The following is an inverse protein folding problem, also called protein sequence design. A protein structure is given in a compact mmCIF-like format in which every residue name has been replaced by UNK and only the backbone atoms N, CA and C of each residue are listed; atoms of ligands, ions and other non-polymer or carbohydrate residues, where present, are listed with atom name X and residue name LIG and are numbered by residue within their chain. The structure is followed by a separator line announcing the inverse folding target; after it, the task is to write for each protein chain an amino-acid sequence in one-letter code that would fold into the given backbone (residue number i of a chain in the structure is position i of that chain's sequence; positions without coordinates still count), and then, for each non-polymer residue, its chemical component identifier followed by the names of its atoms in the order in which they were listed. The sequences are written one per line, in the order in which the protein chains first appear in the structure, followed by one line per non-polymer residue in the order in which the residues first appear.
data_IF_937722387632
#
_entry.id   IF_937722387632
#
_cell.length_a   1.000
_cell.length_b   1.000
_cell.length_c   1.000
_cell.angle_alpha   90.00
_cell.angle_beta   90.00
_cell.angle_gamma   90.00
#
_symmetry.space_group_name_H-M   'P 1'
#
loop_
_entity.id
_entity.type
_entity.pdbx_description
1 polymer ?
#
# COMPACT_ATOMS: atom_id res chain seq x y z
N UNK A 1 -20.83 -2.97 4.01
CA UNK A 1 -19.59 -2.14 4.18
C UNK A 1 -18.40 -3.92 4.72
N UNK A 2 -17.55 -3.38 3.39
CA UNK A 2 -17.31 -3.82 2.09
C UNK A 2 -16.52 -5.01 1.46
N UNK A 3 -16.72 -5.74 0.79
CA UNK A 3 -15.71 -6.66 0.51
C UNK A 3 -14.85 -5.99 -0.33
N UNK A 4 -14.95 -4.99 -1.07
CA UNK A 4 -14.14 -4.05 -1.95
C UNK A 4 -12.92 -3.46 -0.72
N UNK A 5 -13.39 -2.97 0.26
CA UNK A 5 -12.01 -2.42 1.22
C UNK A 5 -11.22 -3.67 1.45
N UNK A 6 -11.13 -4.95 1.34
CA UNK A 6 -10.46 -5.80 1.59
C UNK A 6 -9.68 -6.54 0.64
N UNK A 7 -10.06 -5.76 -0.90
CA UNK A 7 -9.09 -6.14 -2.20
C UNK A 7 -8.18 -5.39 -2.15
N UNK A 8 -8.28 -4.13 -1.90
CA UNK A 8 -7.11 -2.79 -2.38
C UNK A 8 -5.62 -3.25 -1.23
N UNK A 9 -6.01 -2.89 -0.19
CA UNK A 9 -4.97 -3.24 0.89
C UNK A 9 -4.52 -4.53 1.07
N UNK A 10 -5.01 -5.56 0.70
CA UNK A 10 -4.68 -7.23 0.48
C UNK A 10 -2.86 -7.09 -0.73
N UNK A 11 -3.87 -6.39 -1.50
CA UNK A 11 -2.62 -5.81 -2.85
C UNK A 11 -1.43 -4.62 -2.65
N UNK A 12 -1.83 -4.13 -1.82
CA UNK A 12 -0.77 -3.23 -1.37
C UNK A 12 -0.02 -3.84 0.04
N UNK A 13 -0.35 -4.65 0.65
CA UNK A 13 0.44 -5.12 1.57
C UNK A 13 1.25 -6.52 1.59
N UNK A 14 1.36 -6.87 -0.27
CA UNK A 14 2.01 -8.37 -0.65
C UNK A 14 3.33 -7.65 -1.30
N UNK A 15 3.30 -5.84 -1.81
CA UNK A 15 4.37 -5.90 -2.07
C UNK A 15 4.67 -3.81 -1.88
N UNK A 16 4.45 -3.89 -0.34
CA UNK A 16 4.32 -2.53 -0.05
C UNK A 16 5.22 -1.36 -0.33
N UNK A 17 5.31 -0.55 -1.46
CA UNK A 17 6.15 0.18 -1.91
C UNK A 17 5.44 1.63 -2.04
N UNK A 18 5.95 3.27 -1.19
CA UNK A 18 5.82 4.15 -1.62
C UNK A 18 6.17 4.87 -2.85
N UNK A 19 5.68 5.22 -3.80
CA UNK A 19 5.80 5.56 -5.03
C UNK A 19 6.27 7.15 -5.49
N UNK A 20 5.32 7.72 -4.29
CA UNK A 20 5.15 9.01 -4.28
C UNK A 20 4.70 9.43 -2.71
N UNK A 21 4.74 10.75 -2.65
CA UNK A 21 4.20 11.12 -1.15
C UNK A 21 4.37 12.64 -1.62
N UNK A 22 2.74 13.29 -1.00
CA UNK A 22 2.20 14.42 -1.29
C UNK A 22 2.35 14.84 0.16
N UNK A 23 2.47 16.63 0.67
CA UNK A 23 2.17 16.93 1.23
C UNK A 23 0.97 18.30 1.24
N UNK A 24 -0.31 17.80 1.69
CA UNK A 24 -1.34 18.22 1.29
C UNK A 24 -1.92 19.67 1.86
N UNK A 25 -1.98 19.31 3.50
CA UNK A 25 -2.13 20.31 4.71
C UNK A 25 -1.28 20.24 5.76
N UNK A 26 -1.11 20.82 6.64
CA UNK A 26 -0.36 20.28 8.09
C UNK A 26 -0.45 19.35 8.41
N UNK A 27 -1.60 19.08 8.90
CA UNK A 27 -2.27 17.55 8.85
C UNK A 27 -2.33 16.37 8.02
N UNK A 28 -2.35 16.76 6.76
CA UNK A 28 -2.80 15.82 5.96
C UNK A 28 -1.18 15.35 4.95
N UNK A 29 -0.99 13.81 4.74
CA UNK A 29 -0.22 13.49 3.43
C UNK A 29 -1.43 12.98 2.67
N UNK A 30 -0.39 12.88 1.46
CA UNK A 30 -1.11 12.01 0.39
C UNK A 30 -0.45 11.43 -0.20
N UNK A 31 -0.36 9.12 0.40
CA UNK A 31 0.82 8.59 -0.23
C UNK A 31 0.64 7.58 -1.00
N UNK A 32 1.52 7.23 -2.34
CA UNK A 32 0.81 6.68 -3.02
C UNK A 32 1.42 5.25 -3.35
N UNK A 33 1.04 4.24 -3.73
CA UNK A 33 1.37 2.94 -3.64
C UNK A 33 0.75 2.24 -4.77
N UNK A 34 1.45 2.09 -6.05
CA UNK A 34 1.44 1.06 -7.03
C UNK A 34 0.39 2.32 -7.69
N UNK A 35 -0.94 1.49 -8.36
CA UNK A 35 -1.94 2.35 -8.60
C UNK A 35 -3.22 3.32 -7.81
N UNK A 36 -2.45 3.10 -6.68
CA UNK A 36 -3.70 3.27 -5.66
C UNK A 36 -3.08 4.67 -4.44
N UNK A 37 -4.00 5.61 -4.26
CA UNK A 37 -3.34 6.49 -2.87
C UNK A 37 -4.07 6.56 -2.07
N UNK A 38 -3.37 7.40 -0.84
CA UNK A 38 -4.25 7.19 0.17
C UNK A 38 -4.12 8.42 1.21
N UNK A 39 -5.01 9.03 1.57
CA UNK A 39 -4.92 10.51 2.56
C UNK A 39 -4.63 9.61 4.00
N UNK A 40 -3.35 10.50 4.44
CA UNK A 40 -3.16 10.04 6.51
C UNK A 40 -3.07 11.50 6.65
N UNK A 41 -3.76 11.31 7.87
CA UNK A 41 -3.45 12.07 8.93
C UNK A 41 -2.59 12.06 10.28
N UNK A 42 -1.63 13.24 10.28
CA UNK A 42 -0.71 12.64 11.02
C UNK A 42 -1.08 12.46 12.59
N UNK A 43 -1.76 13.64 12.92
CA UNK A 43 -2.07 13.36 13.82
C UNK A 43 -3.20 12.38 14.52
N UNK A 44 -3.96 11.68 13.75
CA UNK A 44 -5.08 10.97 14.50
C UNK A 44 -4.74 9.70 13.61
N UNK A 45 -3.64 9.49 13.43
CA UNK A 45 -2.90 8.09 12.35
C UNK A 45 -3.82 7.49 11.93
N UNK A 46 -4.75 8.62 11.07
CA UNK A 46 -6.08 7.60 10.28
C UNK A 46 -5.22 7.44 8.93
N UNK A 47 -5.88 6.57 8.23
CA UNK A 47 -5.32 6.34 6.57
C UNK A 47 -7.26 5.87 6.30
N UNK A 48 -7.09 6.68 5.01
CA UNK A 48 -8.25 6.29 4.03
C UNK A 48 -8.31 5.29 3.49
N UNK A 49 -9.81 4.93 3.13
CA UNK A 49 -9.72 3.42 2.59
C UNK A 49 -8.71 3.22 1.05
N UNK A 50 -8.14 4.50 0.54
CA UNK A 50 -7.49 4.54 -0.49
C UNK A 50 -8.47 4.59 -2.12
N UNK A 51 -7.70 5.16 -3.23
CA UNK A 51 -8.52 5.33 -4.30
C UNK A 51 -7.54 4.95 -4.99
N UNK A 52 -7.92 4.54 -6.48
CA UNK A 52 -7.32 4.48 -7.79
C UNK A 52 -6.87 5.62 -8.15
N UNK A 53 -5.19 5.97 -8.39
CA UNK A 53 -4.56 7.68 -9.41
C UNK A 53 -5.79 7.65 -10.31
N UNK A 54 -5.98 6.51 -11.27
CA UNK A 54 -7.17 6.90 -12.46
C UNK A 54 -8.05 7.86 -12.66
N UNK A 55 -8.65 7.13 -11.42
CA UNK A 55 -10.02 7.63 -10.70
C UNK A 55 -10.29 9.54 -10.79
N UNK A 56 -8.91 9.87 -10.44
CA UNK A 56 -8.50 11.29 -9.87
C UNK A 56 -7.91 12.12 -11.24
N UNK A 57 -7.30 11.06 -11.60
CA UNK A 57 -6.28 11.66 -12.64
C UNK A 57 -5.63 10.87 -13.22
N UNK A 58 -6.62 10.56 -14.62
CA UNK A 58 -7.01 9.79 -15.49
C UNK A 58 -5.80 9.01 -16.63
N UNK A 59 -4.90 10.33 -16.82
CA UNK A 59 -3.47 10.59 -17.92
C UNK A 59 -2.75 10.20 -17.14
N UNK A 60 -2.37 9.82 -16.19
CA UNK A 60 -1.07 9.97 -15.06
C UNK A 60 -0.86 8.68 -15.32
N UNK A 61 0.28 8.21 -15.41
CA UNK A 61 0.60 6.69 -15.75
C UNK A 61 1.24 6.36 -14.22
N UNK A 62 1.39 4.97 -13.78
CA UNK A 62 1.45 4.46 -12.51
C UNK A 62 2.38 3.13 -12.86
N UNK A 63 3.41 3.13 -12.01
CA UNK A 63 3.59 3.72 -10.54
C UNK A 63 4.22 5.39 -10.77
N UNK A 64 4.12 5.91 -10.23
CA UNK A 64 4.65 7.74 -10.20
C UNK A 64 5.70 7.04 -9.63
N UNK A 65 6.89 8.24 -10.11
CA UNK A 65 8.32 8.90 -9.61
C UNK A 65 7.77 9.53 -8.57
N UNK A 66 6.73 10.08 -8.24
CA UNK A 66 6.71 11.80 -7.49
C UNK A 66 5.92 12.36 -7.74
N UNK A 67 4.94 13.24 -6.70
CA UNK A 67 4.02 14.41 -6.86
C UNK A 67 4.27 15.27 -5.86
N UNK A 68 3.96 16.42 -6.39
CA UNK A 68 3.84 17.46 -5.39
C UNK A 68 2.52 18.58 -5.44
N UNK A 69 2.62 19.30 -4.09
CA UNK A 69 1.27 19.88 -4.31
C UNK A 69 1.75 21.88 -4.78
N UNK A 70 1.53 22.35 -5.07
CA UNK A 70 2.04 23.70 -5.49
C UNK A 70 0.98 24.90 -5.31
N UNK A 71 1.34 25.69 -3.97
CA UNK A 71 0.12 26.82 -4.14
C UNK A 71 1.06 28.11 -4.79
N UNK A 72 0.15 28.35 -5.26
CA UNK A 72 0.87 29.75 -6.19
C UNK A 72 -0.33 30.86 -5.54
N UNK A 73 0.45 32.47 -5.25
CA UNK A 73 -0.38 33.44 -4.71
C UNK A 73 -0.24 34.06 -6.16
N UNK A 74 -1.04 34.49 -6.83
CA UNK A 74 -1.20 35.40 -7.99
C UNK A 74 -1.87 37.00 -6.77
N UNK A 75 -1.11 38.10 -7.25
CA UNK A 75 -1.63 38.99 -7.47
C UNK A 75 -2.86 39.39 -8.08
N UNK A 76 -3.86 39.55 -7.85
CA UNK A 76 -5.33 40.09 -8.30
C UNK A 76 -4.99 41.76 -9.04
N UNK A 77 -5.79 41.69 -10.26
CA UNK A 77 -6.17 43.06 -10.72
C UNK A 77 -6.25 44.21 -9.73
N UNK A 78 -7.34 43.31 -8.45
CA UNK A 78 -7.82 43.86 -7.12
C UNK A 78 -7.18 43.53 -6.23
N UNK A 79 -6.89 44.58 -5.27
CA UNK A 79 -6.20 44.57 -3.69
C UNK A 79 -6.48 42.75 -3.16
N UNK A 80 -6.72 42.25 -3.71
CA UNK A 80 -7.24 40.57 -3.18
C UNK A 80 -6.18 39.80 -3.86
N UNK A 81 -5.41 38.59 -2.92
CA UNK A 81 -4.41 38.05 -3.28
C UNK A 81 -5.43 36.58 -3.91
N UNK A 82 -5.10 36.30 -5.15
CA UNK A 82 -5.82 34.32 -5.67
C UNK A 82 -4.60 33.27 -4.92
N UNK A 83 -5.16 32.62 -4.33
CA UNK A 83 -4.45 31.26 -4.53
C UNK A 83 -4.84 30.34 -5.32
N UNK A 84 -4.26 29.81 -6.13
CA UNK A 84 -4.06 28.93 -6.53
C UNK A 84 -3.34 27.14 -6.56
N UNK A 85 -3.95 26.23 -6.76
CA UNK A 85 -3.53 25.21 -5.98
C UNK A 85 -3.54 23.91 -6.99
N UNK A 86 -2.14 23.69 -7.36
CA UNK A 86 -1.60 22.53 -8.77
C UNK A 86 -1.02 21.28 -7.99
N UNK A 87 -1.49 20.25 -8.36
CA UNK A 87 -0.78 18.75 -8.43
C UNK A 87 0.02 18.38 -9.60
N UNK A 88 1.02 18.05 -8.97
CA UNK A 88 2.37 18.29 -10.41
C UNK A 88 2.80 16.33 -10.16
N UNK A 89 2.70 15.45 -10.69
CA UNK A 89 2.89 14.09 -10.91
C UNK A 89 4.32 13.97 -12.30
N UNK A 90 5.26 13.42 -11.88
CA UNK A 90 6.05 12.90 -12.36
C UNK A 90 6.19 11.39 -12.66
N UNK A 91 6.59 11.17 -14.26
CA UNK A 91 6.83 9.32 -14.21
C UNK A 91 8.09 9.37 -15.35
N UNK A 92 9.37 8.67 -15.15
CA UNK A 92 10.42 8.65 -15.80
C UNK A 92 10.37 10.26 -16.34
N UNK A 93 10.65 10.45 -17.43
CA UNK A 93 10.68 11.97 -18.11
C UNK A 93 9.72 12.22 -18.51
N UNK A 94 8.45 11.75 -17.97
CA UNK A 94 6.78 12.56 -18.05
C UNK A 94 6.21 13.57 -16.99
N UNK A 95 5.46 14.15 -17.80
CA UNK A 95 4.90 14.81 -16.40
C UNK A 95 3.31 15.61 -16.51
N UNK A 96 2.49 15.55 -15.36
CA UNK A 96 1.19 15.80 -15.60
C UNK A 96 1.10 17.01 -14.76
N UNK A 97 0.49 18.05 -14.81
CA UNK A 97 -0.02 18.94 -14.36
C UNK A 97 -1.63 19.40 -13.90
N UNK A 98 -2.38 19.03 -12.61
CA UNK A 98 -3.78 19.54 -11.98
C UNK A 98 -4.11 20.47 -11.42
N UNK A 99 -5.03 21.76 -11.84
CA UNK A 99 -5.75 22.59 -10.84
C UNK A 99 -6.58 21.60 -10.08
N UNK A 100 -6.97 21.62 -8.92
CA UNK A 100 -7.17 21.85 -7.93
C UNK A 100 -9.10 23.19 -8.05
N UNK A 101 -9.84 22.32 -8.73
CA UNK A 101 -10.85 23.06 -9.27
C UNK A 101 -11.98 23.25 -7.91
N UNK A 102 -11.70 24.31 -6.66
CA UNK A 102 -12.26 24.32 -5.43
C UNK A 102 -14.01 24.53 -5.66
N UNK A 103 -14.56 24.56 -6.85
CA UNK A 103 -15.98 24.50 -7.13
C UNK A 103 -16.59 23.85 -6.13
N UNK A 104 -17.38 23.82 -5.28
CA UNK A 104 -17.86 23.02 -3.94
C UNK A 104 -18.54 21.94 -4.08
N UNK A 105 -18.74 20.94 -5.31
CA UNK A 105 -19.45 20.02 -5.26
C UNK A 105 -18.11 18.86 -6.80
N UNK A 106 -17.42 19.51 -7.12
CA UNK A 106 -16.79 19.02 -7.85
C UNK A 106 -15.58 18.43 -7.62
N UNK A 107 -15.56 17.28 -7.33
CA UNK A 107 -14.28 16.00 -7.67
C UNK A 107 -12.88 16.66 -8.88
N UNK A 108 -13.58 16.65 -9.54
CA UNK A 108 -12.90 17.05 -11.17
C UNK A 108 -11.67 17.89 -10.89
N UNK A 109 -10.65 16.78 -11.07
CA UNK A 109 -9.10 17.60 -11.30
C UNK A 109 -9.22 17.68 -12.57
N UNK A 110 -8.65 18.91 -13.03
CA UNK A 110 -8.62 19.41 -14.31
C UNK A 110 -7.58 19.26 -14.70
N UNK A 111 -6.61 18.80 -16.36
CA UNK A 111 -5.12 18.51 -16.41
C UNK A 111 -5.38 19.70 -17.44
N UNK A 112 -4.13 20.41 -16.62
CA UNK A 112 -3.80 21.94 -16.91
C UNK A 112 -2.62 21.98 -18.28
N UNK A 113 -1.71 21.18 -17.42
CA UNK A 113 -0.24 21.01 -18.20
C UNK A 113 -0.41 19.55 -18.31
N UNK A 114 0.87 18.89 -19.38
CA UNK A 114 1.38 17.50 -19.59
C UNK A 114 2.41 17.25 -20.55
N UNK A 115 3.41 16.59 -20.54
CA UNK A 115 4.85 17.04 -21.22
C UNK A 115 5.86 15.71 -20.64
N UNK A 116 7.02 16.72 -21.71
CA UNK A 116 8.24 15.65 -21.37
C UNK A 116 9.14 16.54 -20.43
N UNK A 117 9.86 16.08 -19.47
CA UNK A 117 11.12 16.67 -18.63
C UNK A 117 12.22 16.46 -19.57
N UNK A 118 12.65 17.76 -19.90
CA UNK A 118 13.79 17.87 -20.42
C UNK A 118 15.03 18.42 -19.93
N UNK A 119 16.07 17.59 -19.68
CA UNK A 119 17.27 17.89 -19.22
C UNK A 119 18.06 18.80 -19.94
N UNK A 120 19.21 19.31 -19.54
CA UNK A 120 20.08 20.09 -19.87
C UNK A 120 21.55 18.58 -20.11
N UNK A 121 21.76 18.52 -21.35
CA UNK A 121 22.72 17.22 -21.95
C UNK A 121 23.89 16.63 -20.44
N UNK A 122 24.16 17.17 -19.43
CA UNK A 122 24.65 16.68 -18.47
C UNK A 122 23.97 16.13 -17.36
N UNK A 123 23.00 16.38 -17.11
CA UNK A 123 21.41 15.94 -16.38
C UNK A 123 21.20 14.88 -16.74
N UNK A 124 21.25 14.31 -18.13
CA UNK A 124 20.35 13.26 -18.53
C UNK A 124 20.87 11.76 -18.22
N UNK A 125 22.18 10.91 -18.03
CA UNK A 125 22.49 10.35 -18.04
C UNK A 125 22.48 9.64 -16.38
N UNK A 126 21.35 8.74 -16.24
CA UNK A 126 21.47 8.15 -14.67
C UNK A 126 19.57 7.42 -14.53
N UNK A 127 19.62 6.72 -13.64
CA UNK A 127 18.22 6.40 -12.97
C UNK A 127 17.95 7.42 -12.11
N UNK A 128 16.69 7.75 -12.46
CA UNK A 128 15.60 8.44 -12.34
C UNK A 128 14.56 8.12 -11.00
N UNK A 129 14.62 8.69 -9.76
CA UNK A 129 13.93 6.94 -9.15
C UNK A 129 13.33 8.42 -8.11
N UNK A 130 13.26 9.78 -8.11
CA UNK A 130 11.88 10.68 -7.00
C UNK A 130 12.29 11.69 -7.82
N UNK A 131 11.23 12.68 -8.13
CA UNK A 131 10.66 14.34 -8.33
C UNK A 131 9.95 14.58 -7.97
N UNK A 132 10.28 16.51 -7.82
CA UNK A 132 9.27 17.07 -7.29
C UNK A 132 9.75 18.49 -7.73
N UNK A 133 8.16 18.91 -7.90
CA UNK A 133 8.52 20.78 -8.58
C UNK A 133 7.81 21.05 -7.09
N UNK A 134 8.48 22.41 -6.89
CA UNK A 134 8.58 23.92 -5.72
C UNK A 134 8.22 24.76 -6.37
N UNK A 135 7.33 26.38 -6.10
CA UNK A 135 7.29 27.31 -6.48
C UNK A 135 8.01 28.19 -6.23
N UNK A 136 8.89 28.92 -7.05
CA UNK A 136 10.03 29.93 -6.13
C UNK A 136 9.25 31.60 -5.69
N UNK A 137 9.50 31.82 -4.77
CA UNK A 137 8.58 32.55 -4.16
C UNK A 137 9.07 34.03 -5.12
N UNK A 138 10.47 34.35 -5.67
CA UNK A 138 10.52 35.69 -5.79
C UNK A 138 10.40 35.93 -6.90
N UNK A 139 9.82 35.59 -7.99
CA UNK A 139 9.33 35.76 -9.30
C UNK A 139 7.87 36.20 -9.43
N UNK A 140 7.52 37.25 -9.63
CA UNK A 140 6.73 38.31 -10.48
C UNK A 140 5.65 37.82 -11.44
N UNK A 141 6.53 36.77 -12.26
CA UNK A 141 5.84 36.61 -13.89
C UNK A 141 6.45 35.66 -14.35
N UNK A 142 7.29 34.54 -13.77
CA UNK A 142 8.09 33.42 -14.77
C UNK A 142 7.28 31.83 -13.72
N UNK A 143 7.22 31.32 -15.24
CA UNK A 143 6.56 29.65 -14.72
C UNK A 143 7.61 28.93 -14.56
N UNK A 144 8.68 29.46 -13.30
CA UNK A 144 9.52 29.23 -12.76
C UNK A 144 9.57 28.30 -11.58
N UNK A 145 10.40 27.50 -11.17
CA UNK A 145 10.26 25.70 -10.86
C UNK A 145 11.22 25.79 -10.13
N UNK A 146 11.37 25.27 -8.79
CA UNK A 146 12.84 24.20 -8.16
C UNK A 146 12.38 22.99 -8.38
N UNK A 147 12.94 22.49 -9.77
CA UNK A 147 12.60 21.11 -9.92
C UNK A 147 13.80 19.97 -9.20
N UNK A 148 13.60 19.39 -8.05
CA UNK A 148 13.71 18.79 -7.08
C UNK A 148 13.61 17.05 -8.07
N UNK A 149 14.98 16.21 -7.89
CA UNK A 149 14.98 14.84 -8.24
C UNK A 149 16.08 14.04 -7.76
N UNK A 150 16.43 12.52 -7.80
CA UNK A 150 17.17 11.91 -7.37
C UNK A 150 17.52 11.15 -8.55
N UNK A 151 18.88 11.09 -8.57
CA UNK A 151 19.22 10.31 -9.58
C UNK A 151 20.56 9.75 -8.94
N UNK A 152 21.13 8.17 -9.16
CA UNK A 152 22.36 7.37 -8.76
C UNK A 152 22.31 7.78 -7.16
N UNK A 153 21.42 7.84 -5.98
CA UNK A 153 20.91 7.87 -4.66
C UNK A 153 21.66 9.65 -4.39
N UNK A 154 21.75 10.49 -4.91
CA UNK A 154 22.10 11.97 -4.96
C UNK A 154 20.62 12.69 -5.67
N UNK A 155 20.18 13.97 -4.40
CA UNK A 155 19.45 14.87 -4.58
C UNK A 155 20.46 15.92 -5.14
N UNK A 156 19.31 15.95 -6.34
CA UNK A 156 19.37 17.62 -7.06
C UNK A 156 18.10 19.02 -7.28
N UNK A 157 18.33 19.57 -7.33
CA UNK A 157 17.63 20.83 -7.35
C UNK A 157 17.89 21.87 -8.49
N UNK A 158 17.44 22.40 -9.17
CA UNK A 158 17.47 22.87 -10.34
C UNK A 158 16.54 23.94 -10.74
N UNK A 159 16.67 24.53 -11.49
CA UNK A 159 15.42 25.86 -11.75
C UNK A 159 15.41 24.86 -13.28
N UNK A 160 14.04 25.23 -13.16
CA UNK A 160 12.98 24.33 -13.90
C UNK A 160 11.84 25.42 -14.46
N UNK A 161 11.51 25.29 -15.82
CA UNK A 161 10.42 26.45 -16.80
C UNK A 161 9.52 25.64 -17.52
N UNK A 162 8.62 26.17 -17.38
CA UNK A 162 7.68 25.55 -18.42
C UNK A 162 7.97 26.29 -20.01
N UNK A 163 8.15 25.40 -21.11
CA UNK A 163 8.39 25.77 -22.43
C UNK A 163 7.52 25.27 -23.14
N UNK A 164 6.80 26.47 -24.16
CA UNK A 164 5.67 26.50 -25.17
C UNK A 164 6.82 25.63 -26.41
N UNK A 165 6.65 24.11 -26.21
CA UNK A 165 7.16 23.42 -27.24
C UNK A 165 6.52 23.80 -28.76
N UNK A 166 7.30 23.09 -30.41
CA UNK A 166 6.96 23.89 -31.49
C UNK A 166 5.22 22.51 -31.52
N UNK A 167 5.22 21.62 -30.97
CA UNK A 167 4.11 20.91 -30.90
C UNK A 167 3.00 21.49 -30.20
N UNK A 168 2.68 22.49 -29.36
CA UNK A 168 1.75 22.68 -28.38
C UNK A 168 1.91 21.99 -27.46
N UNK A 169 2.90 20.63 -26.99
CA UNK A 169 3.61 20.30 -26.08
C UNK A 169 3.94 21.01 -25.04
N UNK A 170 3.60 21.20 -23.96
CA UNK A 170 4.12 21.62 -22.96
C UNK A 170 5.59 21.01 -23.00
N UNK A 171 6.49 21.68 -22.52
CA UNK A 171 7.57 20.90 -21.79
C UNK A 171 8.40 21.77 -20.95
N UNK A 172 8.70 21.13 -19.76
CA UNK A 172 9.44 21.55 -18.04
C UNK A 172 10.77 21.50 -18.60
N UNK A 173 11.66 22.43 -18.95
CA UNK A 173 12.88 21.86 -19.17
C UNK A 173 13.85 22.67 -17.86
N UNK A 174 14.86 21.72 -17.61
CA UNK A 174 15.32 21.55 -16.66
C UNK A 174 16.79 22.12 -16.65
N UNK A 175 17.41 22.91 -15.83
CA UNK A 175 18.94 23.69 -16.37
C UNK A 175 19.98 23.02 -16.10
N UNK A 176 21.12 23.25 -16.36
CA UNK A 176 22.35 22.85 -16.16
C UNK A 176 22.76 23.36 -14.59
N UNK A 177 22.10 24.32 -14.02
CA UNK A 177 22.55 24.98 -12.87
C UNK A 177 22.07 24.46 -11.70
N UNK A 178 22.31 22.54 -11.59
CA UNK A 178 21.59 21.82 -10.33
C UNK A 178 22.83 22.23 -8.88
N UNK A 179 21.96 22.50 -7.89
CA UNK A 179 22.93 22.51 -6.63
C UNK A 179 22.39 20.73 -6.08
N UNK A 180 23.56 20.60 -5.78
CA UNK A 180 23.71 18.90 -4.83
C UNK A 180 23.50 19.60 -3.33
N UNK A 181 22.25 18.71 -3.04
CA UNK A 181 21.63 19.63 -1.73
C UNK A 181 22.50 18.20 -0.69
N UNK A 182 23.59 18.20 -0.06
CA UNK A 182 23.52 16.91 0.70
C UNK A 182 23.02 17.56 2.48
N UNK A 183 21.73 18.10 2.65
CA UNK A 183 21.05 18.49 3.90
C UNK A 183 21.66 17.27 5.10
N UNK A 184 21.49 17.79 6.07
CA UNK A 184 22.03 16.48 7.03
C UNK A 184 21.35 15.79 7.57
N UNK A 185 22.19 14.61 6.80
CA UNK A 185 21.60 12.97 7.26
C UNK A 185 22.17 12.29 6.92
N UNK A 186 22.21 11.40 8.19
CA UNK A 186 23.30 10.41 8.31
C UNK A 186 23.65 9.81 6.99
N UNK A 187 24.92 9.04 6.91
CA UNK A 187 25.64 8.23 5.40
C UNK A 187 25.05 7.07 5.73
N UNK A 188 24.45 6.52 7.64
CA UNK A 188 23.49 5.21 7.01
C UNK A 188 22.42 4.88 6.20
N UNK A 189 21.18 6.22 6.87
CA UNK A 189 19.98 6.55 6.04
C UNK A 189 20.16 6.21 4.60
N UNK A 190 21.46 7.05 3.69
CA UNK A 190 21.52 6.54 1.96
C UNK A 190 22.06 5.33 1.64
N UNK A 191 22.89 4.68 3.08
CA UNK A 191 23.58 3.14 2.60
C UNK A 191 22.44 2.24 2.24
N UNK A 192 21.46 2.07 3.10
CA UNK A 192 19.92 1.07 3.02
C UNK A 192 19.16 1.66 2.01
N UNK A 193 19.08 2.87 1.82
CA UNK A 193 18.27 3.34 0.75
C UNK A 193 18.18 2.48 -0.68
N UNK A 194 17.65 1.00 -0.55
CA UNK A 194 17.75 0.53 -1.50
C UNK A 194 16.44 0.51 -2.72
N UNK A 195 15.49 1.52 -2.36
CA UNK A 195 15.15 2.55 -3.15
C UNK A 195 13.87 3.28 -2.00
N UNK A 196 13.34 4.60 -2.56
CA UNK A 196 12.03 5.13 -2.11
C UNK A 196 12.48 6.46 -0.95
N UNK A 197 13.55 7.36 -0.98
CA UNK A 197 13.73 8.59 -0.61
C UNK A 197 13.10 9.53 -1.19
N UNK A 198 11.88 9.27 -1.12
CA UNK A 198 11.38 10.60 -2.25
C UNK A 198 11.26 11.66 -0.95
N UNK A 199 12.07 12.53 -1.09
CA UNK A 199 12.09 13.93 -0.28
C UNK A 199 11.10 15.03 -1.32
N UNK A 200 10.09 15.43 0.05
CA UNK A 200 9.10 16.74 -0.39
C UNK A 200 9.41 17.98 0.44
N UNK A 201 9.91 18.68 -0.01
CA UNK A 201 10.23 19.96 1.21
C UNK A 201 8.88 21.01 0.35
N UNK A 202 7.92 20.84 1.56
CA UNK A 202 6.38 21.41 2.05
C UNK A 202 6.90 22.45 2.86
N UNK A 203 6.65 24.15 2.06
CA UNK A 203 7.08 25.34 2.75
C UNK A 203 7.54 25.27 3.91
N UNK A 204 9.47 25.74 3.92
CA UNK A 204 10.03 26.41 4.86
C UNK A 204 10.21 25.55 6.14
N UNK A 205 9.73 24.81 6.24
CA UNK A 205 9.82 24.27 7.84
C UNK A 205 9.65 22.56 7.69
N UNK A 206 8.87 22.38 6.75
CA UNK A 206 8.63 20.72 7.12
C UNK A 206 9.49 20.16 5.86
N UNK A 207 9.83 18.69 5.83
CA UNK A 207 10.62 17.71 5.09
C UNK A 207 9.52 16.44 5.43
N UNK A 208 9.38 15.57 4.44
CA UNK A 208 8.61 14.13 4.71
C UNK A 208 10.11 13.14 4.07
N UNK A 209 10.43 12.07 4.48
CA UNK A 209 11.30 11.04 3.82
C UNK A 209 10.50 9.97 4.22
N UNK A 210 10.26 9.12 2.97
CA UNK A 210 9.80 7.58 3.16
C UNK A 210 11.04 6.56 2.79
N UNK A 211 11.25 5.46 3.74
CA UNK A 211 12.30 4.36 3.41
C UNK A 211 10.68 3.24 3.04
N UNK A 212 11.86 2.17 2.14
CA UNK A 212 10.76 0.86 2.33
C UNK A 212 9.82 0.44 3.90
N UNK A 213 10.24 1.26 4.90
CA UNK A 213 9.84 0.84 6.29
C UNK A 213 9.35 1.59 7.29
N UNK A 214 9.87 2.71 6.77
CA UNK A 214 9.61 3.88 7.49
C UNK A 214 8.78 5.11 6.97
N UNK A 215 8.11 5.79 7.51
CA UNK A 215 7.75 7.30 7.29
C UNK A 215 8.34 8.19 8.32
N UNK A 216 9.58 9.40 7.77
CA UNK A 216 9.70 10.07 8.80
C UNK A 216 9.42 11.73 8.46
N UNK A 217 9.20 12.09 9.29
CA UNK A 217 8.62 13.51 9.59
C UNK A 217 9.21 14.34 10.56
N UNK A 218 9.60 15.77 9.80
CA UNK A 218 10.89 16.22 10.10
C UNK A 218 10.38 17.86 9.89
N UNK A 219 10.00 18.50 11.16
CA UNK A 219 9.93 19.90 10.76
C UNK A 219 10.54 20.64 11.87
N UNK A 220 10.68 21.87 12.18
CA UNK A 220 11.54 22.54 13.17
C UNK A 220 10.84 22.60 14.32
N UNK A 221 10.03 22.37 14.64
CA UNK A 221 8.57 21.73 15.69
C UNK A 221 8.52 20.40 16.06
N UNK A 222 8.73 19.50 14.88
CA UNK A 222 7.84 17.78 14.98
C UNK A 222 8.82 17.38 14.46
N UNK A 223 9.48 16.15 15.56
CA UNK A 223 9.92 15.00 14.81
C UNK A 223 9.19 14.09 15.00
N UNK A 224 8.77 13.06 14.21
CA UNK A 224 7.95 11.52 14.46
C UNK A 224 8.73 10.73 13.49
N UNK A 225 8.14 9.57 13.41
CA UNK A 225 8.25 8.40 12.54
C UNK A 225 7.26 7.24 12.83
N UNK A 226 6.18 6.98 11.71
CA UNK A 226 5.53 5.66 11.43
C UNK A 226 5.65 4.77 10.59
N UNK A 227 5.50 3.55 11.20
CA UNK A 227 6.15 2.51 10.62
C UNK A 227 5.01 2.23 9.47
N UNK A 228 5.48 1.80 7.82
CA UNK A 228 4.71 2.45 7.20
C UNK A 228 3.98 1.06 6.89
N UNK A 229 4.31 -0.33 7.37
CA UNK A 229 3.38 -1.46 7.70
C UNK A 229 2.20 -1.23 8.20
N UNK A 230 2.52 -0.66 9.61
CA UNK A 230 1.76 -0.12 10.66
C UNK A 230 0.70 0.62 9.84
N UNK A 231 1.06 1.86 9.35
CA UNK A 231 0.12 2.84 8.79
C UNK A 231 -1.26 2.17 7.69
N UNK A 232 -0.37 1.34 7.05
CA UNK A 232 -1.48 0.46 6.16
C UNK A 232 -2.09 -0.93 6.80
N UNK A 233 -1.64 -1.06 7.98
CA UNK A 233 -2.06 -2.10 8.52
C UNK A 233 -1.72 -3.85 8.14
N UNK A 234 -0.46 -3.72 7.53
CA UNK A 234 0.26 -4.85 6.87
C UNK A 234 0.94 -5.38 7.89
N UNK A 235 1.22 -5.52 9.18
CA UNK A 235 1.58 -5.83 10.37
C UNK A 235 1.63 -7.48 10.26
N UNK A 236 2.58 -8.44 9.83
CA UNK A 236 2.28 -9.86 9.18
C UNK A 236 1.38 -10.31 10.20
N UNK A 237 0.88 -11.68 9.24
CA UNK A 237 0.89 -12.86 9.63
C UNK A 237 -0.81 -13.24 10.23
N UNK A 238 -1.20 -11.77 10.56
CA UNK A 238 -2.90 -12.01 10.79
C UNK A 238 -4.23 -12.16 9.83
N UNK A 239 -4.08 -12.18 8.67
CA UNK A 239 -5.02 -12.15 7.66
C UNK A 239 -4.37 -13.59 7.18
N UNK A 240 -2.78 -13.84 7.39
CA UNK A 240 -2.21 -15.37 6.95
C UNK A 240 -2.65 -16.42 7.92
N UNK A 241 -2.49 -15.87 9.18
CA UNK A 241 -3.28 -16.76 10.20
C UNK A 241 -4.28 -17.28 10.09
N UNK A 242 -5.90 -16.15 9.77
CA UNK A 242 -7.05 -16.58 9.35
C UNK A 242 -6.98 -17.12 8.85
N UNK A 243 -6.65 -17.14 7.56
CA UNK A 243 -6.95 -17.81 6.46
C UNK A 243 -6.35 -19.57 6.42
N UNK A 244 -4.85 -19.65 7.33
CA UNK A 244 -4.57 -20.52 7.69
C UNK A 244 -5.52 -21.39 8.69
N UNK A 245 -6.11 -20.63 9.33
CA UNK A 245 -7.60 -21.31 10.45
C UNK A 245 -8.50 -21.91 10.00
N UNK A 246 -8.80 -20.92 8.66
CA UNK A 246 -9.77 -21.57 8.18
C UNK A 246 -9.90 -22.45 7.32
N UNK A 247 -8.74 -22.62 6.94
CA UNK A 247 -8.17 -23.87 5.80
C UNK A 247 -8.16 -25.11 6.93
N UNK A 248 -7.51 -24.86 7.70
CA UNK A 248 -7.56 -26.05 9.29
C UNK A 248 -9.29 -26.45 9.58
N UNK A 249 -9.60 -25.46 9.71
CA UNK A 249 -11.39 -25.96 10.59
C UNK A 249 -11.98 -26.78 9.00
N UNK A 250 -12.12 -26.40 7.76
CA UNK A 250 -12.29 -27.02 6.91
C UNK A 250 -12.22 -28.00 6.71
N UNK A 251 -10.60 -28.24 6.50
CA UNK A 251 -9.91 -29.69 6.87
C UNK A 251 -10.54 -30.35 7.50
N UNK A 252 -10.68 -30.03 8.85
CA UNK A 252 -11.25 -31.10 10.23
C UNK A 252 -12.75 -31.35 9.68
N UNK A 253 -13.59 -30.44 9.25
CA UNK A 253 -14.99 -30.37 8.80
C UNK A 253 -15.07 -31.53 7.97
N UNK A 254 -14.36 -31.81 7.11
CA UNK A 254 -14.58 -32.47 6.22
C UNK A 254 -14.33 -33.89 6.26
N UNK A 255 -12.66 -34.17 6.98
CA UNK A 255 -12.72 -35.40 7.95
C UNK A 255 -13.08 -35.67 8.66
N UNK A 256 -14.20 -34.79 9.89
CA UNK A 256 -15.00 -35.37 10.10
C UNK A 256 -16.44 -35.98 9.61
N UNK A 257 -16.99 -35.22 8.34
CA UNK A 257 -17.63 -35.77 7.26
C UNK A 257 -17.44 -36.92 6.82
N UNK A 258 -16.22 -37.49 6.18
CA UNK A 258 -16.06 -38.37 5.94
C UNK A 258 -15.93 -39.70 6.86
N UNK A 259 -15.39 -39.63 8.25
CA UNK A 259 -15.81 -40.09 9.01
C UNK A 259 -17.17 -40.41 9.31
N UNK A 260 -17.61 -39.85 9.58
CA UNK A 260 -19.49 -40.01 10.01
C UNK A 260 -19.81 -40.86 8.74
N UNK A 261 -19.81 -40.18 6.99
CA UNK A 261 -20.60 -40.84 6.34
C UNK A 261 -19.66 -42.69 6.27
N UNK A 262 -18.24 -42.91 6.52
CA UNK A 262 -17.71 -44.26 6.13
C UNK A 262 -18.23 -44.98 7.43
N UNK A 263 -18.91 -44.24 9.04
CA UNK A 263 -19.12 -45.10 10.24
C UNK A 263 -21.12 -45.46 9.83
N UNK A 264 -21.39 -44.64 9.30
CA UNK A 264 -22.70 -44.51 8.55
C UNK A 264 -22.67 -45.26 7.50
N UNK A 265 -22.06 -46.21 6.24
CA UNK A 265 -22.23 -47.39 5.74
C UNK A 265 -21.62 -48.48 5.90
N UNK A 266 -20.36 -48.41 7.31
CA UNK A 266 -20.20 -49.45 7.86
C UNK A 266 -21.55 -50.62 8.70
N UNK A 267 -22.24 -49.34 9.83
CA UNK A 267 -23.57 -49.78 9.68
C UNK A 267 -24.38 -50.79 9.04
N UNK A 268 -24.87 -49.76 7.64
CA UNK A 268 -25.95 -50.11 7.26
C UNK A 268 -25.06 -51.36 6.26
N UNK A 269 -24.12 -51.55 6.18
CA UNK A 269 -23.43 -53.19 5.96
C UNK A 269 -23.54 -53.82 7.09
N UNK A 270 -23.10 -54.23 8.26
CA UNK A 270 -23.70 -54.78 9.26
C UNK A 270 -25.33 -55.02 9.12
N UNK A 271 -26.01 -54.30 9.35
CA UNK A 271 -27.42 -54.45 9.32
C UNK A 271 -28.02 -54.95 8.50
N UNK A 272 -27.12 -55.28 7.16
CA UNK A 272 -27.43 -56.71 6.12
C UNK A 272 -26.84 -57.74 6.19
N UNK A 273 -25.74 -57.93 7.40
CA UNK A 273 -25.54 -59.89 7.76
C UNK A 273 -27.19 -59.82 8.77
N UNK A 274 -27.85 -60.75 8.16
CA UNK A 274 -29.12 -61.12 8.97
C UNK A 274 -28.06 -62.52 9.29
N UNK A 275 -27.98 -61.73 11.06
CA UNK A 275 -27.21 -62.96 11.87
C UNK A 275 -28.15 -64.25 11.87
N UNK A 276 -28.10 -65.50 11.00
CA UNK A 276 -28.70 -66.84 10.81
C UNK A 276 -28.59 -67.25 12.33
N UNK A 277 -29.95 -66.86 13.41
CA UNK A 277 -29.92 -67.51 14.59
C UNK A 277 -29.51 -68.53 14.52
N UNK A 278 -28.67 -69.49 15.35
CA UNK A 278 -28.33 -71.00 15.03
C UNK A 278 -29.15 -71.76 15.59
N UNK A 279 -29.66 -72.71 14.66
CA UNK A 279 -31.11 -73.71 14.77
C UNK A 279 -30.79 -74.37 16.34
N UNK A 280 -31.30 -73.98 17.49
CA UNK A 280 -31.87 -74.69 18.82
C UNK A 280 -32.01 -75.99 19.34
N UNK A 281 -32.48 -76.46 18.07
CA UNK A 281 -33.22 -77.95 18.02
C UNK A 281 -32.08 -79.12 18.23
N UNK A 282 -30.62 -79.02 17.54
CA UNK A 282 -30.01 -79.65 17.56
C UNK A 282 -29.01 -80.22 18.77
N UNK A 283 -29.04 -79.29 19.99
CA UNK A 283 -28.40 -79.63 21.02
C UNK A 283 -29.19 -80.54 22.37
N UNK A 284 -30.29 -81.19 22.12
CA UNK A 284 -31.03 -81.56 23.08
C UNK A 284 -30.94 -83.18 22.80
N UNK A 285 -29.98 -83.66 22.46
CA UNK A 285 -29.93 -85.37 22.15
C UNK A 285 -28.57 -86.08 22.55
N UNK A 286 -27.88 -85.34 23.88
CA UNK A 286 -27.22 -85.81 24.75
C UNK A 286 -26.75 -86.39 25.79
N UNK A 287 -27.38 -87.71 26.13
CA UNK A 287 -27.56 -88.00 27.77
C UNK A 287 -26.15 -86.89 28.58
N UNK A 288 -26.46 -86.35 29.76
CA UNK A 288 -25.53 -86.19 30.40
C UNK A 288 -25.26 -87.88 31.51
N UNK A 289 -24.09 -88.39 31.69
CA UNK A 289 -23.70 -89.02 32.67
C UNK A 289 -23.30 -88.04 33.58
N UNK A 290 -23.99 -88.33 34.84
CA UNK A 290 -23.46 -88.08 36.24
C UNK A 290 -22.13 -88.91 36.87
N UNK A 291 -21.49 -88.25 36.41
CA UNK A 291 -20.16 -88.38 37.69
C UNK A 291 -19.03 -87.35 38.16
N UNK A 292 -19.46 -87.23 39.63
CA UNK A 292 -18.32 -86.24 40.34
C UNK A 292 -17.77 -85.12 39.88
N UNK A 293 -17.98 -84.16 40.53
CA UNK A 293 -16.52 -83.21 41.20
C UNK A 293 -17.28 -82.50 42.26
N UNK A 294 -16.43 -82.61 43.47
CA UNK A 294 -16.44 -81.32 44.75
C UNK A 294 -15.58 -80.66 44.66
N UNK A 295 -15.69 -80.18 45.53
CA UNK A 295 -14.92 -79.04 46.04
C UNK A 295 -14.13 -77.85 45.00
N UNK A 296 -13.81 -76.64 45.58
CA UNK A 296 -13.97 -76.12 46.98
C UNK A 296 -14.36 -74.32 46.76
N UNK A 297 -14.25 -73.65 47.69
CA UNK A 297 -14.41 -72.10 47.93
C UNK A 297 -12.95 -71.84 48.51
N UNK A 298 -12.34 -70.63 47.76
CA UNK A 298 -11.77 -69.89 48.48
C UNK A 298 -11.62 -68.73 47.95
N UNK A 299 -12.37 -67.50 48.17
CA UNK A 299 -12.49 -65.82 48.86
C UNK A 299 -10.76 -66.00 49.08
N UNK A 300 -10.35 -64.29 48.10
CA UNK A 300 -9.81 -63.68 48.96
C UNK A 300 -10.21 -62.10 48.69
N UNK A 301 -9.85 -61.43 49.29
CA UNK A 301 -9.89 -60.38 49.42
C UNK A 301 -9.43 -59.01 47.91
#
# INVERSE_FOLDING_TARGET
MSIMIISHLINVCNNLKINGILWKSFDEIVLFVDEYYFTFDIFTNILSDGERIKNSWPEVRTPINGASFIEEERESQTTNTEKTYKYFFCKDFYYWMYNENYRENSTAFTLIANGILSFDQSVENGVYIGCSLVPIKKSKDSAEYEFQFIKNNEAYACLAFEKFGPNMTFEMHITENCTTFKKIYSKNILENATSFDIYFYALEEHAIHATKDELIFNSLVYYDYAEIAKIFGCEGNFFTIVILILIAMLAITLVVLISFWSYVYFLKTKGKNKIEAPNYQEALGKKIDQKHLSFDLKKKH
#
